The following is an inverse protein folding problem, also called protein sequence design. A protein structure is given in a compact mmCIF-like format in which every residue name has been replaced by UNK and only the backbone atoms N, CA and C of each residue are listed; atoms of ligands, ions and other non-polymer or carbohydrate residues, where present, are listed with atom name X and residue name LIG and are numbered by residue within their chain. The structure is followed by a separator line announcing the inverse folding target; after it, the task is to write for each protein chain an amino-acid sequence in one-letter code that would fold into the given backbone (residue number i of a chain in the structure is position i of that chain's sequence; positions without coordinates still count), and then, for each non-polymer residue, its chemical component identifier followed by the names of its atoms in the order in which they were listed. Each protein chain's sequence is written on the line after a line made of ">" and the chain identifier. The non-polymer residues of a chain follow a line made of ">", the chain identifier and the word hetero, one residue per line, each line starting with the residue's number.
data_IF_145123268846
#
_entry.id   IF_145123268846
#
_cell.length_a   1.000
_cell.length_b   1.000
_cell.length_c   1.000
_cell.angle_alpha   90.00
_cell.angle_beta   90.00
_cell.angle_gamma   90.00
#
_symmetry.space_group_name_H-M   'P 1'
#
loop_
_entity.id
_entity.type
_entity.pdbx_description
1 polymer ?
#
# COMPACT_ATOMS: atom_id res chain seq x y z
N UNK A 1 20.88 -4.19 -35.53
CA UNK A 1 21.54 -3.62 -33.90
C UNK A 1 20.71 -4.72 -33.14
N UNK A 2 20.42 -5.21 -32.01
CA UNK A 2 20.18 -5.52 -31.27
C UNK A 2 20.62 -4.36 -29.57
N UNK A 3 19.88 -4.15 -29.09
CA UNK A 3 20.31 -3.61 -27.59
C UNK A 3 19.54 -3.65 -26.72
N UNK A 4 19.94 -4.05 -25.82
CA UNK A 4 19.14 -4.65 -24.34
C UNK A 4 19.58 -3.56 -23.71
N UNK A 5 18.90 -2.93 -22.57
CA UNK A 5 19.14 -1.96 -21.42
C UNK A 5 17.80 -2.43 -20.15
N UNK A 6 18.43 -2.29 -19.08
CA UNK A 6 17.90 -2.65 -17.68
C UNK A 6 17.75 -1.20 -17.48
N UNK A 7 16.68 -0.70 -16.98
CA UNK A 7 16.38 0.39 -16.81
C UNK A 7 15.47 0.59 -15.10
N UNK A 8 16.26 0.94 -14.15
CA UNK A 8 15.36 1.61 -12.91
C UNK A 8 14.62 2.60 -13.14
N UNK A 9 13.42 2.32 -13.04
CA UNK A 9 12.56 3.76 -12.78
C UNK A 9 11.67 3.93 -11.88
N UNK A 10 11.07 5.38 -11.48
CA UNK A 10 10.37 5.94 -10.81
C UNK A 10 9.36 6.82 -11.67
N UNK A 11 8.01 6.01 -11.46
CA UNK A 11 6.84 6.64 -11.43
C UNK A 11 5.62 7.63 -10.71
N UNK A 12 6.63 8.69 -10.62
CA UNK A 12 6.15 9.14 -9.14
C UNK A 12 4.33 9.77 -9.12
N UNK A 13 3.76 10.30 -10.09
CA UNK A 13 2.46 10.51 -10.27
C UNK A 13 2.10 8.90 -10.29
N UNK A 14 2.50 7.80 -10.62
CA UNK A 14 1.31 6.69 -10.33
C UNK A 14 1.80 5.88 -9.01
N UNK A 15 3.11 6.16 -8.64
CA UNK A 15 3.39 5.40 -7.00
C UNK A 15 2.43 6.35 -6.59
N UNK A 16 2.52 7.88 -6.02
CA UNK A 16 1.57 8.30 -5.29
C UNK A 16 -0.07 8.19 -5.51
N UNK A 17 -0.59 8.15 -6.73
CA UNK A 17 -1.55 7.67 -6.45
C UNK A 17 -2.58 6.29 -6.31
N UNK A 18 -1.27 5.37 -6.23
CA UNK A 18 -1.18 3.93 -6.29
C UNK A 18 -1.57 4.10 -4.58
N UNK A 19 -0.62 4.63 -3.62
CA UNK A 19 -0.79 4.72 -2.17
C UNK A 19 -1.97 5.22 -1.52
N UNK A 20 -2.68 6.38 -2.15
CA UNK A 20 -3.68 7.47 -2.59
C UNK A 20 -4.91 6.45 -2.12
N UNK A 21 -5.01 5.14 -3.82
CA UNK A 21 -6.28 4.47 -3.87
C UNK A 21 -5.99 3.29 -2.34
N UNK A 22 -5.18 2.32 -2.15
CA UNK A 22 -5.11 2.41 -0.57
C UNK A 22 -5.67 2.57 0.47
N UNK A 23 -5.35 3.78 0.79
CA UNK A 23 -5.80 4.51 1.10
C UNK A 23 -7.05 4.61 1.48
N UNK A 24 -7.88 4.90 -0.09
CA UNK A 24 -9.35 4.94 0.01
C UNK A 24 -9.79 3.70 -0.04
N UNK A 25 -9.22 2.43 -0.21
CA UNK A 25 -10.08 1.27 0.22
C UNK A 25 -9.80 0.87 1.30
N UNK A 26 -8.77 1.14 2.09
CA UNK A 26 -9.06 1.20 3.63
C UNK A 26 -9.70 1.87 4.49
N UNK A 27 -11.09 2.98 3.76
CA UNK A 27 -12.11 3.96 4.64
C UNK A 27 -13.44 2.24 4.25
N UNK A 28 -13.20 1.56 3.32
CA UNK A 28 -13.99 0.77 3.16
C UNK A 28 -13.91 -0.36 4.38
N UNK A 29 -12.85 -0.48 4.60
CA UNK A 29 -12.93 -1.60 6.01
C UNK A 29 -13.02 -0.74 7.08
N UNK A 30 -12.75 0.48 7.38
CA UNK A 30 -13.48 1.50 8.84
C UNK A 30 -14.89 1.06 8.50
N UNK A 31 -15.75 1.27 7.09
CA UNK A 31 -17.05 1.22 7.03
C UNK A 31 -17.43 -0.11 7.02
N UNK A 32 -17.23 -1.17 7.16
CA UNK A 32 -17.53 -2.73 7.52
C UNK A 32 -17.56 -2.99 8.84
N UNK A 33 -16.00 -2.46 9.31
CA UNK A 33 -16.40 -2.42 11.20
C UNK A 33 -17.46 -1.56 12.06
N UNK A 34 -17.62 -0.48 11.39
CA UNK A 34 -18.78 0.55 11.54
C UNK A 34 -20.48 -0.12 11.39
N UNK A 35 -20.38 -1.42 10.09
CA UNK A 35 -21.74 -1.55 10.16
C UNK A 35 -21.25 -2.64 11.25
N UNK A 36 -20.53 -3.20 11.56
CA UNK A 36 -20.83 -4.70 12.61
C UNK A 36 -20.77 -4.03 13.96
N UNK A 37 -20.23 -3.10 14.34
CA UNK A 37 -20.79 -1.90 15.40
C UNK A 37 -22.15 -1.79 15.75
N UNK A 38 -22.74 -1.40 14.44
CA UNK A 38 -24.13 -0.80 14.34
C UNK A 38 -24.93 -2.47 14.30
N UNK A 39 -24.90 -3.40 13.62
CA UNK A 39 -25.87 -4.59 13.97
C UNK A 39 -25.30 -5.15 15.67
N UNK A 40 -24.31 -5.30 16.04
CA UNK A 40 -24.14 -5.51 17.17
C UNK A 40 -25.16 -4.82 18.81
N UNK A 41 -24.84 -3.26 18.45
CA UNK A 41 -25.57 -2.32 18.78
C UNK A 41 -26.86 -2.13 18.57
N UNK A 42 -27.43 -2.63 17.54
CA UNK A 42 -29.09 -2.69 17.39
C UNK A 42 -29.90 -3.00 18.68
N UNK A 43 -29.44 -3.73 19.57
CA UNK A 43 -30.15 -3.93 20.97
C UNK A 43 -29.81 -3.00 21.96
N UNK A 44 -28.83 -2.45 22.13
CA UNK A 44 -28.23 -1.58 23.69
C UNK A 44 -27.55 -0.50 22.48
N UNK A 45 -28.82 0.79 23.18
CA UNK A 45 -28.16 2.45 22.71
C UNK A 45 -27.25 2.80 24.08
N UNK A 46 -25.76 1.82 24.31
CA UNK A 46 -25.02 2.01 25.12
C UNK A 46 -24.17 3.39 24.87
N UNK A 47 -23.49 3.60 25.73
CA UNK A 47 -22.23 5.01 25.93
C UNK A 47 -20.95 4.39 25.31
N UNK A 48 -20.67 2.73 25.43
CA UNK A 48 -19.44 2.30 24.68
C UNK A 48 -19.40 2.36 23.70
N UNK A 49 -20.52 1.79 22.95
CA UNK A 49 -20.76 1.29 21.35
C UNK A 49 -20.73 3.18 20.62
N UNK A 50 -21.66 3.54 21.05
CA UNK A 50 -21.33 5.09 20.92
C UNK A 50 -19.90 5.84 20.92
N UNK A 51 -18.85 5.34 21.83
CA UNK A 51 -17.32 5.62 21.47
C UNK A 51 -16.79 5.23 20.66
N UNK A 52 -16.91 3.85 20.63
CA UNK A 52 -16.42 3.08 19.57
C UNK A 52 -16.77 3.85 17.88
N UNK A 53 -18.17 4.09 17.83
CA UNK A 53 -18.67 4.68 16.70
C UNK A 53 -18.15 5.78 16.66
N UNK A 54 -17.86 6.61 17.62
CA UNK A 54 -17.29 8.20 17.59
C UNK A 54 -16.01 7.98 17.10
N UNK A 55 -15.05 6.95 17.41
CA UNK A 55 -13.24 6.94 17.24
C UNK A 55 -13.26 6.58 15.45
N UNK A 56 -14.31 5.71 15.23
CA UNK A 56 -14.04 4.94 14.04
C UNK A 56 -14.63 6.77 13.37
N UNK A 57 -15.04 6.91 13.28
CA UNK A 57 -15.93 7.92 12.39
C UNK A 57 -15.03 9.48 12.28
N UNK A 58 -14.56 9.35 13.48
CA UNK A 58 -13.34 10.79 13.75
C UNK A 58 -12.68 10.19 12.87
N UNK A 59 -11.37 8.93 13.15
CA UNK A 59 -10.76 8.18 12.47
C UNK A 59 -10.78 8.04 10.30
N UNK A 60 -12.12 7.71 10.31
CA UNK A 60 -12.20 8.14 8.54
C UNK A 60 -12.41 9.40 8.54
N UNK A 61 -12.91 10.40 8.51
CA UNK A 61 -12.88 11.82 8.66
C UNK A 61 -11.71 12.08 8.46
N UNK A 62 -10.64 11.70 9.33
CA UNK A 62 -9.49 12.65 9.29
C UNK A 62 -8.27 11.72 8.09
N UNK A 63 -8.90 10.56 7.69
CA UNK A 63 -7.82 10.17 6.43
C UNK A 63 -8.80 10.80 5.50
N UNK A 64 -10.09 10.79 5.20
CA UNK A 64 -10.81 11.34 3.74
C UNK A 64 -10.27 12.92 3.71
N UNK A 65 -10.26 13.78 4.60
CA UNK A 65 -9.66 14.75 4.92
C UNK A 65 -8.31 15.20 3.77
N UNK A 66 -7.22 13.87 4.69
CA UNK A 66 -6.12 13.61 4.18
C UNK A 66 -5.74 13.51 2.90
N UNK A 67 -6.84 12.38 2.27
CA UNK A 67 -6.93 11.97 0.72
C UNK A 67 -7.17 13.12 -0.03
N UNK A 68 -7.83 14.20 0.13
CA UNK A 68 -8.55 15.36 -0.40
C UNK A 68 -7.79 16.07 -0.81
N UNK A 69 -6.67 16.42 0.55
CA UNK A 69 -5.47 17.61 0.67
C UNK A 69 -4.61 16.84 -0.39
N UNK A 70 -4.04 15.71 -0.14
CA UNK A 70 -3.37 14.78 -1.02
C UNK A 70 -3.41 14.60 -2.55
N UNK A 71 -4.80 14.35 -3.05
CA UNK A 71 -5.50 14.38 -4.07
C UNK A 71 -4.89 15.87 -4.64
N UNK A 72 -5.44 16.99 -3.99
CA UNK A 72 -5.14 18.73 -4.78
C UNK A 72 -3.49 18.71 -4.92
N UNK A 73 -2.91 18.15 -3.79
CA UNK A 73 -1.14 18.36 -4.42
C UNK A 73 -0.74 17.77 -4.95
N UNK A 74 -1.20 16.07 -5.29
CA UNK A 74 -1.11 15.59 -6.55
C UNK A 74 -1.16 16.38 -7.91
N UNK A 75 -2.94 16.38 -8.04
CA UNK A 75 -3.11 17.56 -9.41
C UNK A 75 -2.63 18.70 -9.73
N UNK A 76 -1.88 19.32 -8.97
CA UNK A 76 -0.91 20.33 -8.58
C UNK A 76 0.80 19.88 -9.09
N UNK A 77 1.12 18.69 -8.99
CA UNK A 77 2.29 18.42 -9.15
C UNK A 77 1.93 17.42 -10.62
N UNK A 78 1.10 17.09 -11.06
CA UNK A 78 1.18 16.59 -12.43
C UNK A 78 0.81 17.43 -13.43
N UNK A 79 0.08 18.87 -13.42
CA UNK A 79 0.35 20.06 -14.10
C UNK A 79 1.23 20.76 -14.09
N UNK A 80 2.54 20.55 -13.16
CA UNK A 80 3.64 21.04 -13.04
C UNK A 80 4.46 20.01 -13.62
N UNK A 81 4.64 19.02 -13.36
CA UNK A 81 5.69 17.79 -14.20
C UNK A 81 5.60 17.77 -16.15
N UNK A 82 4.57 17.87 -16.37
CA UNK A 82 4.72 18.49 -17.84
C UNK A 82 5.34 19.42 -18.38
N UNK A 83 5.66 20.72 -18.02
CA UNK A 83 6.26 22.04 -17.90
C UNK A 83 7.70 22.16 -17.74
N UNK A 84 8.12 21.20 -17.07
CA UNK A 84 9.93 21.69 -16.38
C UNK A 84 10.70 21.06 -17.19
N UNK A 85 11.54 22.01 -17.68
CA UNK A 85 12.40 21.53 -18.67
C UNK A 85 13.75 21.15 -17.63
N UNK A 86 14.66 20.05 -18.27
CA UNK A 86 16.26 19.91 -17.14
C UNK A 86 16.93 20.69 -16.77
N UNK A 87 17.22 21.16 -18.06
CA UNK A 87 17.96 22.80 -18.55
C UNK A 87 17.24 23.75 -17.44
N UNK A 88 16.62 23.94 -16.76
CA UNK A 88 15.62 24.90 -16.29
C UNK A 88 16.09 25.27 -14.76
N UNK A 89 15.80 26.55 -14.36
CA UNK A 89 16.04 27.10 -12.86
C UNK A 89 15.18 26.62 -12.17
N UNK A 90 13.98 26.35 -13.05
CA UNK A 90 12.68 25.71 -11.56
C UNK A 90 13.16 23.80 -11.44
N UNK A 91 14.15 23.61 -12.34
CA UNK A 91 14.40 21.95 -12.73
C UNK A 91 14.18 21.63 -10.44
N UNK A 92 14.98 22.30 -9.85
CA UNK A 92 15.40 21.99 -8.62
C UNK A 92 14.16 22.17 -7.67
N UNK A 93 13.47 23.02 -7.94
CA UNK A 93 11.91 22.86 -7.40
C UNK A 93 10.88 21.71 -7.87
N UNK A 94 11.46 21.77 -9.18
CA UNK A 94 10.93 20.80 -9.08
C UNK A 94 11.02 19.12 -8.36
N UNK A 95 12.37 18.76 -8.31
CA UNK A 95 12.83 18.17 -8.00
C UNK A 95 12.30 17.93 -6.33
N UNK A 96 12.57 18.96 -5.64
CA UNK A 96 11.81 19.19 -4.06
C UNK A 96 10.66 18.85 -4.18
N UNK A 97 9.53 19.34 -5.06
CA UNK A 97 8.05 19.16 -5.01
C UNK A 97 7.66 17.46 -5.27
N UNK A 98 8.42 16.74 -6.27
CA UNK A 98 8.65 15.90 -6.15
C UNK A 98 9.07 14.63 -4.96
N UNK A 99 9.60 15.17 -3.95
CA UNK A 99 10.21 14.15 -3.29
C UNK A 99 8.84 14.23 -1.96
N UNK A 100 8.32 15.94 -1.93
CA UNK A 100 7.38 15.86 -1.10
C UNK A 100 5.96 15.43 -1.27
N UNK A 101 5.77 14.92 -2.49
CA UNK A 101 4.63 14.24 -2.85
C UNK A 101 4.64 12.70 -2.68
N UNK A 102 6.02 12.35 -2.69
CA UNK A 102 6.30 10.58 -2.36
C UNK A 102 5.93 10.30 -0.81
N UNK A 103 7.17 11.55 0.14
CA UNK A 103 6.57 12.01 1.19
C UNK A 103 5.23 11.90 1.89
N UNK A 104 4.31 12.94 1.37
CA UNK A 104 3.07 12.66 1.84
C UNK A 104 2.11 11.51 1.49
N UNK A 105 2.58 10.89 0.44
CA UNK A 105 1.45 9.55 0.04
C UNK A 105 2.27 8.37 0.65
N UNK A 106 3.66 8.61 1.49
CA UNK A 106 3.78 7.66 2.77
C UNK A 106 3.63 7.82 3.69
N UNK A 107 3.42 9.30 4.25
CA UNK A 107 2.77 9.69 5.23
C UNK A 107 1.47 9.36 5.10
N UNK A 108 0.34 9.31 4.06
CA UNK A 108 -1.21 8.47 4.17
C UNK A 108 -1.04 7.06 3.70
N UNK A 109 -0.42 6.38 3.52
CA UNK A 109 -0.02 5.04 3.66
C UNK A 109 0.18 4.58 4.90
N UNK A 110 1.35 5.21 5.86
CA UNK A 110 1.60 4.68 7.09
C UNK A 110 0.44 5.27 8.28
N UNK A 111 0.17 6.14 7.85
CA UNK A 111 -1.68 6.50 8.97
C UNK A 111 -2.68 5.02 8.56
N UNK A 112 -2.59 4.89 7.23
CA UNK A 112 -3.78 4.08 6.99
C UNK A 112 -3.48 2.77 7.38
N UNK A 113 -2.05 2.57 7.52
CA UNK A 113 -1.47 1.17 7.77
C UNK A 113 -1.35 0.69 9.35
N UNK A 114 -1.14 1.81 10.16
CA UNK A 114 -1.37 1.70 11.22
C UNK A 114 -2.70 2.07 12.31
N UNK A 115 -4.18 2.65 11.21
CA UNK A 115 -5.50 1.97 11.56
C UNK A 115 -5.94 0.67 11.53
N UNK A 116 -5.66 0.28 9.89
CA UNK A 116 -6.26 -0.68 9.68
C UNK A 116 -5.20 -1.85 9.44
N UNK A 117 -4.02 -1.83 10.07
CA UNK A 117 -3.61 -3.12 10.49
C UNK A 117 -3.66 -3.67 11.96
N UNK A 118 -3.65 -2.72 13.11
CA UNK A 118 -3.45 -3.37 14.21
C UNK A 118 -5.19 -3.00 15.01
N UNK A 119 -5.74 -1.25 15.06
CA UNK A 119 -6.51 -0.98 15.64
C UNK A 119 -8.21 -1.67 15.50
N UNK A 120 -7.90 -1.89 13.99
CA UNK A 120 -9.38 -2.02 13.36
C UNK A 120 -9.59 -4.18 13.71
N UNK A 121 -8.33 -4.30 14.33
CA UNK A 121 -8.14 -6.14 13.88
C UNK A 121 -8.83 -6.31 15.51
N UNK A 122 -8.25 -5.35 16.50
CA UNK A 122 -8.46 -5.44 17.63
C UNK A 122 -10.38 -5.34 18.06
N UNK A 123 -10.31 -4.43 17.53
CA UNK A 123 -12.26 -3.79 17.56
C UNK A 123 -13.18 -4.89 17.02
N UNK A 124 -12.23 -5.55 15.83
CA UNK A 124 -12.82 -6.46 14.91
C UNK A 124 -13.29 -7.87 16.38
N UNK A 125 -12.03 -7.92 17.06
CA UNK A 125 -11.92 -9.37 17.64
C UNK A 125 -12.80 -8.95 19.03
N UNK A 126 -13.05 -7.85 19.47
CA UNK A 126 -13.76 -7.27 20.62
C UNK A 126 -15.19 -7.45 20.00
N UNK A 127 -15.29 -7.32 19.24
CA UNK A 127 -17.22 -7.90 18.20
C UNK A 127 -17.15 -9.02 18.26
N UNK A 128 -16.28 -9.78 18.16
CA UNK A 128 -16.41 -11.43 17.60
C UNK A 128 -16.08 -12.31 19.03
N UNK A 129 -15.93 -11.70 20.23
CA UNK A 129 -15.73 -12.16 21.34
C UNK A 129 -16.72 -11.41 22.67
N UNK A 130 -17.66 -10.90 21.91
CA UNK A 130 -18.95 -9.86 22.64
C UNK A 130 -18.60 -9.14 23.83
N UNK A 131 -17.16 -8.54 23.92
CA UNK A 131 -16.52 -7.45 24.59
C UNK A 131 -16.80 -6.44 24.53
N UNK A 132 -17.68 -5.70 23.54
CA UNK A 132 -18.61 -4.37 23.26
C UNK A 132 -19.81 -4.41 24.40
N UNK A 133 -20.41 -5.64 24.09
CA UNK A 133 -21.48 -5.84 25.15
C UNK A 133 -21.40 -6.37 26.25
N UNK A 134 -20.22 -6.80 26.77
CA UNK A 134 -20.13 -6.96 27.86
C UNK A 134 -19.46 -6.45 28.85
N UNK A 135 -18.85 -4.81 28.66
CA UNK A 135 -18.30 -4.01 28.88
C UNK A 135 -19.80 -2.85 29.17
N UNK A 136 -20.55 -3.32 28.33
CA UNK A 136 -21.75 -1.98 28.47
C UNK A 136 -22.15 -2.85 29.91
N UNK A 137 -22.75 -4.08 29.84
CA UNK A 137 -23.14 -4.77 31.31
C UNK A 137 -22.69 -4.40 32.77
N UNK A 138 -21.16 -4.14 32.45
CA UNK A 138 -20.30 -3.77 33.52
C UNK A 138 -20.31 -2.83 33.76
N UNK A 139 -20.28 -1.72 32.70
CA UNK A 139 -20.45 -0.17 32.93
C UNK A 139 -22.08 0.21 33.92
N UNK A 140 -22.79 -0.12 33.50
CA UNK A 140 -24.26 -0.06 34.36
C UNK A 140 -24.77 -0.24 35.44
N UNK A 141 -24.03 -1.82 35.92
CA UNK A 141 -23.86 -2.21 37.11
C UNK A 141 -22.92 -1.55 37.74
N UNK A 142 -21.97 -1.16 37.41
CA UNK A 142 -21.34 0.09 38.32
C UNK A 142 -21.87 1.43 38.12
N UNK A 143 -22.46 2.03 37.58
CA UNK A 143 -23.12 3.39 37.17
C UNK A 143 -24.19 2.91 38.49
N UNK A 144 -24.91 1.94 38.60
CA UNK A 144 -25.90 1.66 39.86
C UNK A 144 -24.96 1.18 41.21
N UNK A 145 -23.80 0.97 40.88
CA UNK A 145 -22.90 0.76 42.66
C UNK A 145 -22.37 2.29 42.53
N UNK A 146 -22.02 3.14 41.82
CA UNK A 146 -20.86 3.85 42.29
C UNK A 146 -21.91 4.74 42.89
N UNK A 147 -23.02 5.25 42.34
CA UNK A 147 -24.39 6.11 43.42
C UNK A 147 -24.19 5.75 44.65
N UNK A 148 -23.32 4.68 45.25
CA UNK A 148 -22.94 4.53 46.91
C UNK A 148 -21.76 4.09 47.38
N UNK A 149 -20.82 3.80 46.52
CA UNK A 149 -19.77 3.13 46.80
C UNK A 149 -18.45 3.02 46.21
N UNK A 150 -18.53 3.76 44.73
CA UNK A 150 -17.01 3.52 43.95
C UNK A 150 -16.07 5.22 44.15
N UNK A 151 -15.74 5.61 45.54
CA UNK A 151 -14.54 6.91 45.41
C UNK A 151 -13.05 6.28 44.18
N UNK A 152 -13.56 6.27 42.63
CA UNK A 152 -12.76 6.03 41.97
C UNK A 152 -11.60 7.31 41.76
N UNK A 153 -10.83 6.99 41.92
CA UNK A 153 -9.56 8.22 42.13
C UNK A 153 -9.82 8.94 40.47
N UNK A 154 -10.54 10.24 40.49
CA UNK A 154 -10.16 11.40 39.74
C UNK A 154 -9.44 11.30 38.66
N UNK A 155 -7.86 11.32 39.53
CA UNK A 155 -6.31 11.23 38.64
C UNK A 155 -6.72 10.02 37.94
N UNK A 156 -6.82 8.83 38.29
CA UNK A 156 -6.68 7.47 37.54
C UNK A 156 -7.50 7.65 36.04
N UNK A 157 -9.42 8.31 37.16
CA UNK A 157 -9.82 8.29 35.65
C UNK A 157 -9.14 9.07 34.12
N UNK A 158 -8.27 10.19 34.45
CA UNK A 158 -8.13 11.39 33.78
C UNK A 158 -6.73 10.73 32.60
N UNK A 159 -5.92 10.02 33.38
CA UNK A 159 -4.94 9.41 32.55
C UNK A 159 -5.66 8.04 31.73
N UNK A 160 -6.45 7.23 32.18
CA UNK A 160 -6.97 6.66 31.95
C UNK A 160 -8.08 7.03 30.13
N UNK A 161 -8.57 7.98 30.31
CA UNK A 161 -9.34 8.87 29.45
C UNK A 161 -8.03 9.62 28.19
N UNK A 162 -6.89 9.74 28.68
CA UNK A 162 -6.05 9.99 27.54
C UNK A 162 -5.18 9.32 26.98
N UNK A 163 -5.88 7.99 27.16
CA UNK A 163 -5.44 6.70 25.81
C UNK A 163 -6.17 7.15 24.81
N UNK A 164 -4.72 7.37 23.83
CA UNK A 164 -6.02 7.39 22.62
C UNK A 164 -6.98 6.42 21.60
N UNK A 165 -5.58 5.25 22.01
CA UNK A 165 -6.82 4.22 21.56
C UNK A 165 -7.76 3.95 22.15
N UNK A 166 -9.07 3.64 21.63
CA UNK A 166 -10.24 3.75 22.21
C UNK A 166 -9.91 1.74 22.93
N UNK A 167 -9.97 0.71 21.85
CA UNK A 167 -9.64 -0.49 22.64
C UNK A 167 -8.66 -0.17 23.81
N UNK A 168 -7.72 -0.23 23.97
CA UNK A 168 -6.99 0.31 24.88
C UNK A 168 -6.90 0.72 26.10
N UNK A 169 -7.66 2.02 25.85
CA UNK A 169 -8.29 2.42 26.64
C UNK A 169 -9.72 1.76 27.72
N UNK A 170 -10.56 1.38 26.72
CA UNK A 170 -11.61 0.41 27.33
C UNK A 170 -11.24 -0.69 28.31
N UNK A 171 -10.19 -1.67 27.61
CA UNK A 171 -9.20 -2.71 28.57
C UNK A 171 -8.59 -2.35 29.45
N UNK A 172 -8.24 -0.91 29.69
CA UNK A 172 -7.67 -0.33 30.80
C UNK A 172 -8.50 -0.21 31.68
N UNK A 173 -9.77 0.10 31.59
CA UNK A 173 -10.61 0.58 32.29
C UNK A 173 -11.47 -1.02 32.90
N UNK A 174 -11.31 -2.29 32.15
CA UNK A 174 -11.95 -3.20 32.66
C UNK A 174 -10.87 -3.54 34.12
N UNK A 175 -9.52 -3.51 33.39
CA UNK A 175 -8.60 -3.84 34.42
C UNK A 175 -8.50 -3.15 35.78
N UNK A 176 -8.95 -1.97 35.89
CA UNK A 176 -9.13 -1.24 36.84
C UNK A 176 -10.20 -1.46 37.79
N UNK A 177 -11.17 -1.94 37.09
CA UNK A 177 -12.87 -2.91 37.39
C UNK A 177 -12.62 -4.24 38.13
N UNK A 178 -11.41 -4.64 38.10
CA UNK A 178 -11.22 -6.10 38.54
C UNK A 178 -10.77 -5.91 39.59
N UNK A 179 -11.46 -6.16 40.91
CA UNK A 179 -11.25 -6.77 42.21
C UNK A 179 -9.73 -6.79 42.41
N UNK A 180 -9.14 -7.70 41.68
CA UNK A 180 -7.79 -8.99 42.15
C UNK A 180 -6.68 -7.84 42.01
N UNK A 181 -6.78 -6.60 40.89
CA UNK A 181 -6.34 -5.61 40.63
C UNK A 181 -6.46 -4.21 41.40
N UNK A 182 -7.05 -4.29 42.87
CA UNK A 182 -6.88 -3.17 43.22
C UNK A 182 -5.73 -2.86 44.31
N UNK A 183 -5.40 -1.54 44.06
CA UNK A 183 -4.02 -0.84 44.41
C UNK A 183 -3.18 -0.90 43.26
N UNK A 184 -3.56 -1.15 42.16
CA UNK A 184 -2.30 -1.13 41.25
C UNK A 184 -2.23 0.21 40.74
N UNK A 185 -1.26 0.81 40.02
CA UNK A 185 -0.95 2.51 39.59
C UNK A 185 -1.30 2.00 38.04
N UNK A 186 -1.38 3.21 37.59
CA UNK A 186 -1.96 3.25 36.14
C UNK A 186 -1.15 2.58 35.03
N UNK A 187 -0.11 2.54 34.94
CA UNK A 187 1.55 2.25 34.49
C UNK A 187 0.95 0.47 34.44
N UNK A 188 0.67 -0.15 35.56
CA UNK A 188 0.43 -1.63 35.85
C UNK A 188 -0.73 -1.75 35.01
N UNK A 189 -1.81 -1.10 35.34
CA UNK A 189 -3.25 -1.63 34.65
C UNK A 189 -3.16 -1.37 32.98
N UNK A 190 -2.45 -0.36 32.84
CA UNK A 190 -1.91 -0.20 31.59
C UNK A 190 -1.29 -1.28 30.72
N UNK A 191 -0.42 -1.83 31.12
CA UNK A 191 0.66 -3.43 31.00
C UNK A 191 0.01 -4.44 30.88
N UNK A 192 -1.29 -4.85 31.92
CA UNK A 192 -2.48 -5.63 31.92
C UNK A 192 -3.15 -5.52 30.50
N UNK A 193 -3.91 -4.43 30.60
CA UNK A 193 -4.33 -4.13 29.23
C UNK A 193 -3.88 -4.50 27.88
N UNK A 194 -2.29 -4.25 27.87
CA UNK A 194 -1.63 -4.23 26.75
C UNK A 194 -1.44 -5.33 26.50
N UNK A 195 -0.88 -6.70 27.33
CA UNK A 195 -1.06 -8.28 27.27
C UNK A 195 -2.15 -8.55 26.84
N UNK A 196 -3.57 -8.05 27.11
CA UNK A 196 -4.53 -8.61 26.75
C UNK A 196 -4.90 -8.12 25.43
N UNK A 197 -4.91 -6.70 24.57
CA UNK A 197 -4.86 -6.24 23.68
C UNK A 197 -3.65 -7.21 22.51
N UNK A 198 -2.96 -7.69 22.89
CA UNK A 198 -1.95 -8.07 21.99
C UNK A 198 -2.19 -9.80 22.31
N UNK A 199 -2.91 -10.41 22.96
CA UNK A 199 -3.67 -11.53 23.01
C UNK A 199 -4.80 -11.20 22.35
N UNK A 200 -5.97 -10.18 21.89
CA UNK A 200 -6.72 -10.25 21.29
C UNK A 200 -6.47 -10.15 20.43
N UNK A 201 -5.23 -9.17 19.52
CA UNK A 201 -4.73 -8.88 18.30
C UNK A 201 -4.15 -10.59 17.43
N UNK A 202 -3.37 -11.27 18.16
CA UNK A 202 -2.91 -12.38 17.82
C UNK A 202 -3.83 -13.07 17.59
N UNK A 203 -5.04 -13.53 18.34
CA UNK A 203 -6.38 -14.14 18.08
C UNK A 203 -6.78 -13.84 16.54
N UNK A 204 -6.77 -12.68 16.22
CA UNK A 204 -7.12 -12.34 14.59
C UNK A 204 -6.25 -12.20 13.79
N UNK A 205 -5.27 -12.56 14.02
CA UNK A 205 -4.02 -12.58 12.84
C UNK A 205 -4.39 -13.29 11.67
N UNK A 206 -4.34 -14.69 12.24
CA UNK A 206 -4.51 -15.68 11.08
C UNK A 206 -5.93 -15.72 10.28
N UNK A 207 -6.92 -15.23 10.81
CA UNK A 207 -8.29 -14.81 9.70
C UNK A 207 -7.43 -13.36 9.12
N UNK A 208 -7.09 -12.57 9.56
CA UNK A 208 -6.45 -11.56 9.15
C UNK A 208 -5.61 -11.98 7.72
N UNK A 209 -4.75 -12.51 7.97
CA UNK A 209 -3.67 -12.96 6.97
C UNK A 209 -4.58 -14.01 5.89
N UNK A 210 -5.24 -14.44 6.26
CA UNK A 210 -5.80 -15.10 5.45
C UNK A 210 -7.12 -14.91 4.26
N UNK A 211 -7.54 -13.32 4.81
CA UNK A 211 -8.61 -12.76 4.28
C UNK A 211 -7.72 -11.45 3.61
N UNK A 212 -6.80 -11.19 3.72
CA UNK A 212 -5.45 -10.58 3.13
C UNK A 212 -4.88 -11.28 1.62
N UNK A 213 -4.97 -12.63 2.20
CA UNK A 213 -4.49 -13.18 0.62
C UNK A 213 -5.72 -13.52 -0.02
N UNK A 214 -6.64 -13.82 0.01
CA UNK A 214 -7.58 -13.74 -0.69
C UNK A 214 -7.93 -12.23 -1.29
N UNK A 215 -7.75 -11.24 -0.97
CA UNK A 215 -8.02 -9.82 -1.81
C UNK A 215 -7.00 -9.78 -2.65
N UNK A 216 -5.36 -9.77 -1.62
CA UNK A 216 -4.25 -10.05 -3.10
C UNK A 216 -4.35 -10.82 -4.62
N UNK A 217 -5.42 -12.55 -4.44
CA UNK A 217 -5.20 -13.23 -4.88
C UNK A 217 -6.88 -13.04 -6.18
N UNK A 218 -7.77 -11.91 -5.92
CA UNK A 218 -8.67 -11.46 -6.21
C UNK A 218 -8.25 -10.06 -7.38
N UNK A 219 -7.06 -9.59 -6.94
CA UNK A 219 -6.11 -8.48 -7.32
C UNK A 219 -5.37 -9.52 -8.58
N UNK A 220 -4.75 -10.85 -8.52
CA UNK A 220 -3.78 -11.17 -9.20
C UNK A 220 -2.58 -10.89 -8.73
N UNK A 221 -2.19 -10.54 -7.83
CA UNK A 221 -1.09 -10.80 -6.91
C UNK A 221 -0.44 -12.13 -5.90
N UNK A 222 0.75 -12.27 -6.14
CA UNK A 222 1.03 -13.72 -5.61
C UNK A 222 0.94 -13.47 -4.12
N UNK A 223 0.23 -14.43 -3.42
CA UNK A 223 -0.02 -14.14 -2.00
C UNK A 223 0.92 -15.18 -1.10
N UNK A 224 2.35 -15.22 -2.06
CA UNK A 224 3.40 -15.98 -1.30
C UNK A 224 3.95 -14.97 -0.60
N UNK A 225 3.97 -13.48 -0.47
CA UNK A 225 4.70 -12.79 0.11
C UNK A 225 4.23 -12.35 1.04
N UNK A 226 2.87 -13.11 1.69
CA UNK A 226 2.27 -13.20 3.12
C UNK A 226 3.20 -14.27 3.73
N UNK A 227 3.60 -15.21 3.02
CA UNK A 227 3.98 -16.50 3.96
C UNK A 227 5.06 -15.87 5.17
N UNK A 228 5.38 -14.84 5.18
CA UNK A 228 6.11 -14.66 6.28
C UNK A 228 6.16 -13.75 7.72
N UNK A 229 5.15 -13.39 7.20
CA UNK A 229 3.80 -11.81 8.31
C UNK A 229 3.41 -12.74 9.21
N UNK A 230 4.02 -12.21 10.65
CA UNK A 230 4.03 -13.23 11.64
C UNK A 230 2.39 -12.23 12.37
N UNK A 231 2.78 -10.99 12.15
CA UNK A 231 1.77 -10.18 13.31
C UNK A 231 0.50 -9.47 11.49
N UNK A 232 -0.92 -8.95 12.10
CA UNK A 232 -1.67 -8.59 11.62
C UNK A 232 -0.87 -6.58 10.69
N UNK A 233 -0.23 -5.78 11.60
CA UNK A 233 0.85 -5.26 10.73
C UNK A 233 1.48 -5.47 9.99
N UNK A 234 2.03 -6.58 10.18
CA UNK A 234 3.34 -6.94 8.73
C UNK A 234 2.12 -7.76 7.97
N UNK A 235 1.30 -8.09 7.74
CA UNK A 235 0.51 -8.22 6.91
C UNK A 235 -0.14 -7.21 6.03
N UNK A 236 -0.71 -6.42 6.90
CA UNK A 236 -0.89 -5.34 6.50
C UNK A 236 -0.10 -4.49 5.14
N UNK A 237 0.65 -4.04 5.61
CA UNK A 237 1.58 -3.30 5.35
C UNK A 237 2.22 -3.95 3.95
N UNK A 238 2.70 -5.48 4.27
CA UNK A 238 3.20 -6.51 2.80
C UNK A 238 2.35 -6.26 1.45
N UNK A 239 1.18 -6.81 2.17
CA UNK A 239 0.15 -6.71 1.25
C UNK A 239 0.17 -5.09 0.46
N UNK A 240 -0.78 -4.14 1.03
CA UNK A 240 -0.45 -2.46 0.77
C UNK A 240 0.65 -2.40 -0.39
N UNK A 241 1.81 -2.72 0.10
CA UNK A 241 3.22 -2.78 -0.43
C UNK A 241 3.21 -2.97 -1.73
N UNK A 242 2.76 -4.66 -2.20
CA UNK A 242 2.31 -5.57 -2.98
C UNK A 242 0.93 -4.95 -3.86
N UNK A 243 0.12 -4.50 -3.36
CA UNK A 243 -0.85 -3.80 -3.96
C UNK A 243 -0.09 -2.53 -4.84
N UNK A 244 0.48 -1.32 -4.13
CA UNK A 244 0.66 -0.24 -4.87
C UNK A 244 1.84 -0.73 -6.05
N UNK A 245 3.02 -1.73 -5.71
CA UNK A 245 3.87 -2.20 -6.92
C UNK A 245 2.90 -2.54 -8.06
N UNK A 246 2.05 -3.48 -7.56
CA UNK A 246 1.53 -3.94 -8.88
C UNK A 246 0.55 -2.65 -9.74
N UNK A 247 -0.19 -1.97 -9.22
CA UNK A 247 -0.53 -0.95 -9.60
C UNK A 247 0.70 -0.20 -10.70
N UNK A 248 1.82 0.38 -9.99
CA UNK A 248 2.78 0.76 -10.69
C UNK A 248 3.47 -0.07 -12.16
N UNK A 249 3.57 -1.59 -11.87
CA UNK A 249 3.64 -2.19 -12.99
C UNK A 249 2.59 -2.02 -14.06
N UNK A 250 1.21 -2.26 -13.49
CA UNK A 250 0.33 -1.99 -14.54
C UNK A 250 0.01 -0.84 -15.36
N UNK A 251 1.09 0.17 -14.43
CA UNK A 251 0.64 1.63 -15.33
C UNK A 251 1.57 1.42 -16.07
N UNK A 252 2.64 1.55 -15.63
CA UNK A 252 3.91 1.51 -16.58
C UNK A 252 3.83 0.34 -17.81
N UNK A 253 3.68 -1.02 -18.11
CA UNK A 253 3.07 -1.52 -18.67
C UNK A 253 1.79 -0.48 -20.05
N UNK A 254 1.13 0.20 -19.30
CA UNK A 254 0.30 0.61 -19.99
C UNK A 254 0.88 1.90 -21.10
N UNK A 255 1.86 2.65 -20.08
CA UNK A 255 2.51 2.95 -20.80
C UNK A 255 3.37 2.71 -21.70
N UNK A 256 4.47 1.93 -21.75
CA UNK A 256 5.14 1.41 -23.05
C UNK A 256 4.05 0.60 -24.03
N UNK A 257 3.31 0.50 -23.81
CA UNK A 257 2.15 -0.25 -24.89
C UNK A 257 1.75 0.77 -25.73
N UNK A 258 1.52 2.02 -25.32
CA UNK A 258 1.10 3.41 -25.32
C UNK A 258 1.90 3.89 -26.44
N UNK A 259 3.23 4.37 -25.65
CA UNK A 259 4.77 4.88 -26.83
C UNK A 259 4.43 3.77 -27.55
N UNK A 260 4.95 2.65 -27.16
CA UNK A 260 5.96 2.00 -28.72
C UNK A 260 4.51 1.86 -29.96
N UNK A 261 3.45 1.50 -29.54
CA UNK A 261 2.24 1.56 -30.57
C UNK A 261 2.08 3.15 -31.18
N UNK A 262 2.76 4.27 -30.48
CA UNK A 262 3.14 5.70 -31.69
C UNK A 262 4.14 5.58 -32.42
N UNK A 263 5.00 4.34 -32.22
CA UNK A 263 6.17 4.47 -32.92
C UNK A 263 6.08 3.31 -34.09
N UNK A 264 4.80 2.89 -34.34
CA UNK A 264 4.30 1.90 -35.19
C UNK A 264 4.36 0.54 -34.93
N UNK A 265 4.56 0.04 -33.73
CA UNK A 265 4.42 -1.28 -33.13
C UNK A 265 3.46 -1.86 -33.07
N UNK A 266 3.19 -2.94 -33.41
CA UNK A 266 1.66 -3.72 -33.27
C UNK A 266 1.96 -4.49 -32.03
N UNK A 267 1.07 -4.39 -31.30
CA UNK A 267 0.63 -4.86 -30.44
C UNK A 267 -0.20 -6.14 -29.64
N UNK A 268 -0.14 -6.96 -29.57
CA UNK A 268 -1.45 -7.95 -29.55
C UNK A 268 -1.42 -8.70 -27.96
N UNK A 269 -2.32 -7.98 -27.35
CA UNK A 269 -1.78 -8.64 -25.62
C UNK A 269 -2.59 -9.71 -25.72
N UNK A 270 -3.59 -10.28 -26.27
CA UNK A 270 -3.82 -11.40 -26.23
C UNK A 270 -2.77 -13.09 -26.35
N UNK A 271 -2.41 -12.61 -27.41
CA UNK A 271 -0.79 -13.49 -27.27
C UNK A 271 0.99 -13.17 -27.25
N UNK A 272 0.88 -11.74 -27.18
CA UNK A 272 2.16 -11.10 -26.89
C UNK A 272 2.53 -10.82 -25.41
N UNK A 273 1.46 -10.91 -24.54
CA UNK A 273 2.01 -10.49 -23.16
C UNK A 273 1.42 -11.92 -22.20
N UNK A 274 2.52 -12.46 -21.97
CA UNK A 274 2.80 -13.58 -20.97
C UNK A 274 3.42 -13.14 -19.70
N UNK A 275 2.34 -13.33 -18.61
CA UNK A 275 2.56 -13.07 -17.04
C UNK A 275 3.52 -14.57 -16.46
N UNK A 276 5.32 -14.00 -15.84
CA UNK A 276 5.89 -15.45 -15.66
C UNK A 276 6.04 -15.09 -14.06
N UNK A 277 4.83 -16.53 -13.67
CA UNK A 277 4.48 -16.23 -12.14
C UNK A 277 5.56 -16.48 -11.18
N UNK A 278 6.26 -17.51 -12.04
CA UNK A 278 7.45 -17.97 -10.97
C UNK A 278 8.31 -16.68 -11.03
N UNK A 279 8.62 -15.90 -11.21
CA UNK A 279 9.66 -14.37 -11.58
C UNK A 279 8.55 -13.59 -11.07
N UNK A 280 7.62 -12.93 -11.10
CA UNK A 280 6.93 -12.49 -10.86
C UNK A 280 7.39 -11.24 -12.02
N UNK A 281 7.36 -11.69 -13.27
CA UNK A 281 7.71 -10.64 -14.41
C UNK A 281 6.47 -10.59 -15.49
N UNK A 282 6.22 -9.54 -15.69
CA UNK A 282 5.09 -9.38 -17.33
C UNK A 282 6.25 -9.15 -18.37
N UNK A 283 5.77 -10.22 -19.31
CA UNK A 283 6.78 -9.87 -20.79
C UNK A 283 5.93 -9.57 -21.40
N UNK A 284 5.97 -8.16 -22.31
CA UNK A 284 5.59 -7.64 -23.56
C UNK A 284 5.96 -7.90 -24.83
N UNK A 285 6.05 -8.55 -25.51
CA UNK A 285 6.22 -8.42 -27.54
C UNK A 285 5.67 -7.45 -28.19
N UNK A 286 6.05 -6.95 -29.22
CA UNK A 286 5.61 -5.83 -29.70
C UNK A 286 6.45 -6.08 -31.33
N UNK A 287 5.42 -6.09 -32.32
CA UNK A 287 6.25 -6.08 -33.87
C UNK A 287 5.80 -5.09 -35.35
N UNK A 288 6.51 -4.19 -35.50
CA UNK A 288 6.74 -3.72 -36.79
C UNK A 288 6.13 -4.81 -37.86
N UNK A 289 5.26 -3.83 -39.08
CA UNK A 289 5.15 -4.56 -40.42
C UNK A 289 6.36 -5.16 -41.31
N UNK A 290 7.71 -4.21 -40.74
CA UNK A 290 9.01 -4.33 -41.42
C UNK A 290 9.84 -5.24 -40.44
N UNK A 291 9.29 -6.04 -39.88
CA UNK A 291 10.00 -6.91 -38.84
C UNK A 291 10.50 -6.43 -38.14
N UNK A 292 11.24 -5.52 -37.07
CA UNK A 292 11.40 -4.56 -36.22
C UNK A 292 10.76 -5.50 -35.07
N UNK A 293 11.46 -5.90 -34.24
CA UNK A 293 10.68 -6.09 -32.88
C UNK A 293 11.69 -5.50 -31.87
N UNK A 294 10.10 -5.25 -30.54
CA UNK A 294 10.44 -4.83 -29.47
C UNK A 294 10.19 -5.81 -28.10
N UNK A 295 10.67 -5.62 -26.97
CA UNK A 295 10.62 -6.70 -25.90
C UNK A 295 10.83 -6.03 -24.88
N UNK A 296 9.99 -6.64 -23.77
CA UNK A 296 9.83 -5.60 -22.87
C UNK A 296 9.82 -6.95 -21.61
N UNK A 297 10.27 -6.80 -20.15
CA UNK A 297 10.39 -7.71 -19.07
C UNK A 297 10.47 -6.46 -18.22
N UNK A 298 8.95 -6.96 -17.39
CA UNK A 298 8.61 -5.78 -16.25
C UNK A 298 8.44 -6.30 -14.59
N UNK A 299 8.87 -5.48 -13.89
CA UNK A 299 9.24 -6.51 -12.55
C UNK A 299 8.36 -5.42 -11.61
N UNK A 300 8.42 -5.89 -10.44
CA UNK A 300 7.38 -5.12 -9.50
C UNK A 300 8.73 -4.45 -8.74
N UNK A 301 9.38 -4.38 -8.99
CA UNK A 301 10.88 -3.02 -7.63
C UNK A 301 11.10 -2.17 -9.08
N UNK A 302 9.94 -1.60 -9.70
CA UNK A 302 10.31 -0.16 -10.57
C UNK A 302 11.32 -0.31 -11.53
N UNK A 303 11.69 -2.05 -12.00
CA UNK A 303 12.80 -2.36 -12.98
C UNK A 303 12.08 -3.21 -14.57
N UNK A 304 12.27 -2.15 -15.50
CA UNK A 304 12.19 -2.90 -16.55
C UNK A 304 13.51 -2.47 -17.50
N UNK A 305 13.16 -4.19 -18.40
CA UNK A 305 14.27 -4.37 -19.23
C UNK A 305 13.69 -3.97 -20.69
N UNK A 306 14.29 -3.33 -21.84
CA UNK A 306 13.58 -3.54 -23.07
C UNK A 306 14.68 -4.31 -24.09
N UNK A 307 14.67 -4.84 -25.21
CA UNK A 307 14.83 -4.93 -25.90
C UNK A 307 14.32 -5.13 -27.54
N UNK A 308 15.32 -4.11 -28.90
CA UNK A 308 14.96 -3.33 -29.29
C UNK A 308 15.75 -4.95 -30.42
N UNK A 309 15.13 -5.49 -31.67
CA UNK A 309 15.96 -6.52 -32.63
C UNK A 309 15.53 -6.10 -33.79
N UNK A 310 16.15 -6.97 -34.78
CA UNK A 310 15.99 -6.45 -36.09
C UNK A 310 16.41 -5.46 -36.89
N UNK A 311 17.26 -4.99 -35.99
CA UNK A 311 17.59 -3.26 -37.10
C UNK A 311 18.94 -3.30 -37.92
N UNK A 312 18.92 -2.88 -38.83
CA UNK A 312 19.95 -2.21 -39.66
C UNK A 312 20.88 -1.28 -38.80
N UNK A 313 22.20 -1.81 -38.68
CA UNK A 313 23.28 -1.00 -37.95
C UNK A 313 22.77 0.02 -36.82
N UNK A 314 22.66 1.53 -36.56
CA UNK A 314 22.12 2.41 -35.30
C UNK A 314 20.12 2.66 -35.77
N UNK A 315 20.05 2.04 -36.30
CA UNK A 315 18.25 2.39 -36.90
C UNK A 315 17.46 2.14 -35.67
N UNK A 316 17.64 1.37 -34.52
CA UNK A 316 17.14 1.10 -33.28
C UNK A 316 16.82 2.39 -32.75
N UNK A 317 17.87 3.24 -32.80
CA UNK A 317 17.74 4.48 -31.89
C UNK A 317 16.86 5.42 -32.40
N UNK A 318 16.30 5.46 -33.15
CA UNK A 318 15.18 6.21 -34.28
C UNK A 318 13.37 5.76 -33.35
N UNK A 319 14.35 4.35 -32.52
CA UNK A 319 12.57 4.36 -31.98
C UNK A 319 12.86 4.53 -30.27
N UNK A 320 14.08 3.98 -29.95
CA UNK A 320 14.32 4.09 -28.79
C UNK A 320 14.51 5.26 -27.81
N UNK A 321 15.11 6.03 -28.85
CA UNK A 321 15.69 7.60 -27.85
C UNK A 321 14.30 8.33 -27.97
N UNK A 322 13.19 8.59 -28.99
CA UNK A 322 12.12 8.78 -28.72
C UNK A 322 10.78 8.08 -27.48
N UNK A 323 10.94 6.86 -27.55
CA UNK A 323 10.22 5.81 -26.49
C UNK A 323 10.75 6.41 -25.02
N UNK A 324 12.07 6.59 -24.87
CA UNK A 324 12.91 7.14 -23.42
C UNK A 324 11.96 8.41 -23.22
N UNK A 325 12.19 9.50 -24.26
CA UNK A 325 11.78 10.67 -24.08
C UNK A 325 10.25 10.48 -23.48
N UNK A 326 8.99 9.99 -24.36
CA UNK A 326 7.86 9.49 -24.19
C UNK A 326 7.60 9.33 -22.64
N UNK A 327 8.55 8.40 -21.87
CA UNK A 327 8.23 7.83 -20.81
C UNK A 327 8.81 9.20 -19.65
N UNK A 328 9.70 9.47 -19.98
CA UNK A 328 10.33 10.76 -18.97
C UNK A 328 9.30 11.66 -19.42
N UNK A 329 8.99 12.14 -20.34
CA UNK A 329 8.40 13.89 -20.20
C UNK A 329 6.66 13.80 -20.59
N UNK A 330 6.06 13.05 -21.13
CA UNK A 330 4.45 12.49 -21.13
C UNK A 330 3.92 11.93 -19.76
N UNK A 331 5.08 10.83 -19.29
CA UNK A 331 4.13 10.05 -18.17
C UNK A 331 5.02 9.33 -16.92
N UNK A 332 6.16 11.10 -16.61
CA UNK A 332 6.42 11.25 -15.39
C UNK A 332 7.42 10.06 -15.16
N UNK A 333 8.00 8.94 -15.27
CA UNK A 333 8.67 7.89 -15.17
C UNK A 333 10.09 8.85 -15.59
N UNK A 334 10.54 8.71 -14.19
CA UNK A 334 12.24 9.23 -13.85
C UNK A 334 13.06 7.98 -14.32
N UNK A 335 13.90 8.05 -15.14
CA UNK A 335 14.74 6.88 -15.51
C UNK A 335 16.04 7.35 -14.33
N UNK A 336 16.50 6.55 -13.24
CA UNK A 336 16.94 6.52 -12.25
C UNK A 336 18.47 5.92 -12.55
N UNK A 337 18.38 4.63 -13.79
CA UNK A 337 19.82 4.38 -13.72
C UNK A 337 19.24 3.51 -15.27
N UNK A 338 20.37 3.39 -16.41
CA UNK A 338 20.07 2.63 -17.00
C UNK A 338 21.64 1.89 -17.68
N UNK A 339 21.34 0.35 -17.01
CA UNK A 339 22.78 -0.56 -17.90
C UNK A 339 22.66 -1.11 -18.98
N UNK A 340 23.02 -0.92 -19.87
CA UNK A 340 23.20 -2.11 -20.91
C UNK A 340 24.02 -2.92 -21.32
N UNK A 341 23.33 -3.69 -21.31
CA UNK A 341 23.63 -5.29 -20.99
C UNK A 341 24.04 -5.86 -22.31
N UNK A 342 23.58 -4.99 -23.27
CA UNK A 342 24.55 -5.97 -24.66
C UNK A 342 24.25 -4.45 -25.53
N UNK A 343 24.97 -4.53 -26.58
CA UNK A 343 24.96 -4.26 -27.71
C UNK A 343 25.66 -4.49 -28.96
N UNK A 344 25.17 -5.15 -30.62
CA UNK A 344 25.63 -5.28 -31.50
C UNK A 344 25.72 -4.41 -32.63
N UNK A 345 26.76 -3.95 -32.89
CA UNK A 345 26.34 -2.46 -34.05
C UNK A 345 26.80 -2.94 -35.31
N UNK A 346 27.16 -4.15 -35.78
CA UNK A 346 26.89 -4.81 -37.11
C UNK A 346 26.07 -5.71 -37.26
N UNK A 347 25.97 -6.33 -36.97
CA UNK A 347 24.87 -8.14 -37.30
C UNK A 347 23.52 -7.95 -36.83
N UNK A 348 22.72 -8.00 -37.50
CA UNK A 348 20.89 -8.40 -37.43
C UNK A 348 21.28 -9.75 -36.45
N UNK A 349 20.28 -9.93 -35.33
CA UNK A 349 20.62 -11.15 -34.62
C UNK A 349 19.42 -12.20 -34.88
N UNK A 350 20.03 -13.25 -35.03
CA UNK A 350 19.16 -14.37 -35.74
C UNK A 350 19.40 -15.47 -34.32
N UNK A 351 19.86 -15.22 -33.24
CA UNK A 351 20.14 -16.39 -32.28
C UNK A 351 19.04 -15.44 -30.86
N UNK A 352 18.24 -17.09 -30.32
CA UNK A 352 17.63 -17.13 -28.91
C UNK A 352 18.55 -16.57 -27.95
N UNK A 353 18.48 -15.45 -27.28
CA UNK A 353 18.88 -15.17 -26.34
C UNK A 353 18.41 -16.44 -25.00
N UNK A 354 20.04 -16.37 -24.23
CA UNK A 354 20.36 -17.28 -23.22
C UNK A 354 19.83 -16.04 -22.32
N UNK A 355 18.92 -16.16 -21.13
CA UNK A 355 18.91 -15.46 -19.67
C UNK A 355 20.36 -15.61 -19.02
N UNK A 356 21.38 -15.00 -19.00
CA UNK A 356 22.10 -14.54 -17.74
C UNK A 356 21.61 -14.09 -16.75
N UNK A 357 21.02 -15.40 -15.83
CA UNK A 357 20.61 -15.32 -13.93
C UNK A 357 21.94 -14.74 -13.38
N UNK A 358 22.19 -13.61 -13.46
CA UNK A 358 23.30 -12.90 -12.17
C UNK A 358 22.62 -13.34 -10.84
N UNK A 359 21.93 -14.26 -10.52
CA UNK A 359 21.65 -14.66 -8.70
C UNK A 359 22.99 -15.72 -8.60
N UNK A 360 23.82 -15.59 -9.07
CA UNK A 360 25.18 -16.21 -8.12
C UNK A 360 25.85 -15.39 -7.36
N UNK A 361 25.23 -15.17 -6.25
CA UNK A 361 26.12 -14.53 -4.85
C UNK A 361 27.23 -15.34 -4.93
N UNK A 362 28.49 -14.23 -5.36
CA UNK A 362 29.69 -14.92 -4.17
C UNK A 362 29.35 -14.79 -2.56
N UNK A 363 29.99 -15.70 -2.03
CA UNK A 363 30.36 -15.45 -0.72
C UNK A 363 31.10 -14.31 0.00
#
# INVERSE_FOLDING_TARGET
>A
MSHQVVIDYQGVSVEAQAKCDVAVASLCKIGKTLNRIHETASSLETSKVKEYEAYLLEAKEKIKTKIEAFKKSLDAYKQRSKKVDSDSKEYNQYLQTKDDIIAKADELLNLTNQLTGSKLAVIDQMIDEGLLDAGNRLFENLEKKANGVLNLDEKMMDKINSIEDVSLRDLTYRELLNEENKGLSFEQLKAKAQEEYDILLGKKTATVIAETKEELKQQGIDTEVLNNAKTVSEATSIANDAIVDEKIRKETLKVIIKSIKARGFIVDTKNNLKIDKKNNIVKLVALKASGQRAEFEIQLNGKFMYHFDQYEGQACKKDIEPFLEDLKNIYDIDIKHGEVIWENPDKVQTQKYQYVNKNKGTN
#
